data_IF_885336427898
#
_entry.id   IF_885336427898
#
_cell.length_a   1.000
_cell.length_b   1.000
_cell.length_c   1.000
_cell.angle_alpha   90.00
_cell.angle_beta   90.00
_cell.angle_gamma   90.00
#
_symmetry.space_group_name_H-M   'P 1'
#
loop_
_entity.id
_entity.type
_entity.pdbx_description
1 polymer ?
#
# COMPACT_ATOMS: atom_id res chain seq x y z
N UNK A 1 -9.00 18.31 4.87
CA UNK A 1 -9.15 16.89 4.63
C UNK A 1 -9.37 15.79 5.05
N UNK A 2 -8.07 15.86 6.00
CA UNK A 2 -8.24 14.39 7.27
C UNK A 2 -8.77 14.31 8.40
N UNK A 3 -9.39 15.91 8.69
CA UNK A 3 -10.13 16.04 10.15
C UNK A 3 -11.42 15.85 9.51
N UNK A 4 -12.04 16.05 7.91
CA UNK A 4 -13.13 16.10 7.38
C UNK A 4 -13.43 14.81 7.45
N UNK A 5 -12.55 13.46 7.11
CA UNK A 5 -12.88 12.12 6.65
C UNK A 5 -12.91 11.88 8.30
N UNK A 6 -12.10 12.11 9.42
CA UNK A 6 -12.83 11.89 10.43
C UNK A 6 -14.11 12.25 11.18
N UNK A 7 -14.50 13.38 10.75
CA UNK A 7 -16.29 13.53 10.69
C UNK A 7 -16.91 12.62 10.23
N UNK A 8 -16.89 12.54 9.41
CA UNK A 8 -17.84 11.61 8.31
C UNK A 8 -17.23 9.77 8.38
N UNK A 9 -16.63 9.34 8.78
CA UNK A 9 -15.78 7.68 9.06
C UNK A 9 -17.34 7.06 9.87
N UNK A 10 -18.48 8.05 10.55
CA UNK A 10 -19.52 7.37 11.49
C UNK A 10 -18.29 7.12 12.57
N UNK A 11 -18.87 5.43 13.41
CA UNK A 11 -18.06 4.84 14.52
C UNK A 11 -16.84 4.32 13.80
N UNK A 12 -16.81 3.96 12.40
CA UNK A 12 -15.33 3.41 11.91
C UNK A 12 -14.05 4.49 12.08
N UNK A 13 -13.01 3.84 12.96
CA UNK A 13 -12.11 3.96 12.72
C UNK A 13 -10.84 3.63 11.65
N UNK A 14 -10.85 4.87 11.10
CA UNK A 14 -9.35 4.19 10.32
C UNK A 14 -7.80 4.94 10.55
N UNK A 15 -6.84 4.24 9.72
CA UNK A 15 -5.73 4.47 10.27
C UNK A 15 -4.68 5.02 9.39
N UNK A 16 -3.82 6.18 9.83
CA UNK A 16 -2.99 6.99 8.86
C UNK A 16 -1.72 6.38 8.93
N UNK A 17 -1.25 6.29 7.33
CA UNK A 17 0.11 5.80 7.62
C UNK A 17 1.11 6.79 6.38
N UNK A 18 2.35 7.51 6.19
CA UNK A 18 2.70 7.87 5.33
C UNK A 18 3.99 7.69 5.08
N UNK A 19 4.49 7.88 3.63
CA UNK A 19 5.67 7.53 2.93
C UNK A 19 6.47 8.60 2.63
N UNK A 20 7.53 8.41 2.46
CA UNK A 20 8.75 9.35 1.90
C UNK A 20 9.02 9.48 0.33
N UNK A 21 8.86 9.71 -0.69
CA UNK A 21 9.21 9.94 -1.71
C UNK A 21 10.84 10.45 -2.07
N UNK A 22 11.42 11.44 -1.25
CA UNK A 22 12.96 11.50 -1.25
C UNK A 22 13.18 12.43 0.01
N UNK A 23 13.99 12.81 0.37
CA UNK A 23 14.89 13.92 1.17
C UNK A 23 15.05 15.26 0.10
N UNK A 24 15.13 15.96 0.52
CA UNK A 24 15.59 17.42 0.12
C UNK A 24 17.13 16.64 -0.89
N UNK A 25 16.79 17.79 -1.79
CA UNK A 25 18.00 17.31 -2.78
C UNK A 25 18.99 17.41 -2.43
N UNK A 26 19.85 18.84 -1.48
CA UNK A 26 20.69 18.84 -0.75
C UNK A 26 21.73 17.65 0.10
N UNK A 27 20.75 16.58 0.46
CA UNK A 27 20.67 15.71 1.63
C UNK A 27 21.01 14.52 0.73
N UNK A 28 21.09 14.38 -0.29
CA UNK A 28 20.84 13.41 -1.78
C UNK A 28 22.27 13.45 -2.68
N UNK A 29 22.77 12.26 -2.95
CA UNK A 29 24.41 11.69 -3.61
C UNK A 29 24.44 12.91 -4.63
N UNK A 30 22.98 12.57 -5.52
CA UNK A 30 23.31 13.66 -6.67
C UNK A 30 22.73 14.79 -7.01
N UNK A 31 22.33 15.58 -5.88
CA UNK A 31 21.49 16.94 -5.34
C UNK A 31 20.50 17.51 -6.29
N UNK A 32 19.82 16.12 -6.46
CA UNK A 32 18.39 16.19 -7.34
C UNK A 32 17.33 15.50 -6.54
N UNK A 33 16.11 16.07 -6.40
CA UNK A 33 14.71 15.23 -5.99
C UNK A 33 14.27 14.18 -6.90
N UNK A 34 15.04 13.87 -8.17
CA UNK A 34 14.82 12.99 -9.28
C UNK A 34 15.91 11.96 -9.29
N UNK A 35 15.76 10.94 -10.52
CA UNK A 35 17.38 10.26 -11.01
C UNK A 35 17.86 9.35 -9.88
N UNK A 36 18.93 9.17 -10.64
CA UNK A 36 19.69 7.93 -9.64
C UNK A 36 20.67 8.91 -8.33
N UNK A 37 20.16 8.18 -6.68
CA UNK A 37 20.35 9.04 -5.75
C UNK A 37 19.71 8.63 -4.62
N UNK A 38 21.19 8.72 -3.44
CA UNK A 38 20.38 8.08 -2.03
C UNK A 38 21.02 9.13 -1.08
N UNK A 39 20.57 8.99 0.21
CA UNK A 39 20.47 9.62 0.98
C UNK A 39 22.31 9.45 1.45
N UNK A 40 22.76 10.77 1.64
CA UNK A 40 23.83 11.00 2.16
C UNK A 40 24.93 10.29 3.64
N UNK A 41 25.43 9.58 4.00
CA UNK A 41 25.05 9.02 5.43
C UNK A 41 25.25 9.95 6.68
N UNK A 42 26.31 11.43 6.60
CA UNK A 42 26.15 12.66 7.11
C UNK A 42 24.60 13.13 7.52
N UNK A 43 23.86 12.62 6.76
CA UNK A 43 22.31 13.23 7.01
C UNK A 43 21.27 11.99 7.17
N UNK A 44 21.88 11.23 7.91
CA UNK A 44 20.86 10.19 8.50
C UNK A 44 20.30 10.33 9.25
N UNK A 45 21.04 11.07 10.53
CA UNK A 45 20.17 11.59 11.64
C UNK A 45 19.46 12.61 11.37
N UNK A 46 19.63 13.47 10.47
CA UNK A 46 18.68 14.20 10.35
C UNK A 46 17.71 14.25 9.55
N UNK A 47 17.66 13.32 8.74
CA UNK A 47 16.67 12.63 8.37
C UNK A 47 15.85 11.87 9.11
N UNK A 48 16.25 11.44 10.07
CA UNK A 48 14.99 11.08 10.96
C UNK A 48 14.32 11.89 11.77
N UNK A 49 15.32 12.48 12.11
CA UNK A 49 14.87 13.80 13.01
C UNK A 49 13.84 14.43 12.21
N UNK A 50 13.71 14.54 10.97
CA UNK A 50 12.65 15.30 9.54
C UNK A 50 11.38 13.97 10.03
N UNK A 51 11.47 12.88 10.57
CA UNK A 51 10.41 12.14 10.24
C UNK A 51 9.82 12.16 11.57
N UNK A 52 10.51 11.98 12.89
CA UNK A 52 10.00 12.76 14.39
C UNK A 52 9.40 13.87 14.52
N UNK A 53 9.37 15.07 13.20
CA UNK A 53 9.28 16.53 13.57
C UNK A 53 7.98 16.17 12.87
N UNK A 54 7.94 15.66 11.87
CA UNK A 54 6.58 15.40 10.67
C UNK A 54 5.17 14.81 11.79
N UNK A 55 6.08 13.75 12.60
CA UNK A 55 4.77 12.82 13.48
C UNK A 55 4.46 13.71 14.49
N UNK A 56 5.50 14.73 14.87
CA UNK A 56 5.04 15.88 16.31
C UNK A 56 4.00 17.24 15.64
N UNK A 57 4.12 17.31 14.92
CA UNK A 57 3.68 18.82 13.90
C UNK A 57 2.09 18.25 13.65
N UNK A 58 1.97 17.19 13.09
CA UNK A 58 0.58 16.63 12.50
C UNK A 58 -0.14 16.20 14.24
N UNK A 59 0.43 15.64 15.29
CA UNK A 59 0.06 14.94 16.51
C UNK A 59 -0.48 17.09 16.98
N UNK A 60 0.48 17.68 17.19
CA UNK A 60 0.24 18.87 17.81
C UNK A 60 -1.62 19.40 16.89
N UNK A 61 -1.50 18.75 15.47
CA UNK A 61 -2.72 19.23 14.66
C UNK A 61 -4.19 18.51 15.10
N UNK A 62 -4.04 17.07 15.72
CA UNK A 62 -4.88 16.23 16.50
C UNK A 62 -5.22 15.32 15.18
N UNK A 63 -4.24 15.03 14.78
CA UNK A 63 -4.06 13.80 13.73
C UNK A 63 -2.86 12.99 14.02
N UNK A 64 -3.02 11.91 14.16
CA UNK A 64 -2.39 10.39 14.69
C UNK A 64 -1.86 9.82 13.90
N UNK A 65 -0.72 9.10 13.24
CA UNK A 65 -0.09 8.65 12.53
C UNK A 65 -0.37 7.01 13.14
N UNK A 66 -0.96 6.08 12.46
CA UNK A 66 -0.22 4.74 13.42
C UNK A 66 0.81 3.94 12.41
N UNK A 67 1.60 4.39 11.25
CA UNK A 67 2.11 3.55 10.85
C UNK A 67 2.97 4.95 9.56
N UNK A 68 4.41 4.48 9.32
CA UNK A 68 5.54 5.07 8.41
C UNK A 68 5.68 3.58 7.94
N UNK A 69 5.87 3.99 6.16
CA UNK A 69 7.21 3.67 5.43
C UNK A 69 8.55 4.23 5.97
N UNK A 70 9.51 3.46 5.21
CA UNK A 70 10.75 3.88 5.48
C UNK A 70 10.92 4.47 4.53
N UNK A 71 10.54 4.61 3.11
CA UNK A 71 11.32 4.98 2.02
C UNK A 71 9.79 4.41 1.06
N UNK A 72 9.47 5.25 0.26
CA UNK A 72 8.39 4.72 -1.23
C UNK A 72 9.26 4.19 -2.28
N UNK A 73 9.15 3.20 -2.73
CA UNK A 73 10.04 2.56 -3.93
C UNK A 73 11.39 2.69 -3.83
N UNK A 74 12.31 2.37 -2.69
CA UNK A 74 13.64 2.86 -2.82
C UNK A 74 14.43 2.33 -3.94
N UNK A 75 13.94 1.17 -4.98
CA UNK A 75 14.49 0.96 -6.22
C UNK A 75 14.51 2.02 -7.52
N UNK A 76 13.77 2.87 -6.97
CA UNK A 76 13.77 3.74 -8.28
C UNK A 76 15.10 4.88 -8.31
N UNK A 77 15.31 5.14 -6.93
CA UNK A 77 16.49 5.68 -6.52
C UNK A 77 17.65 4.74 -7.17
N UNK A 78 17.52 3.76 -7.73
CA UNK A 78 18.71 3.38 -8.77
C UNK A 78 18.61 3.38 -10.28
N UNK A 79 17.86 4.27 -10.24
CA UNK A 79 17.26 4.05 -11.91
C UNK A 79 17.88 4.90 -12.46
N UNK A 80 18.47 5.67 -13.28
CA UNK A 80 18.96 6.70 -14.04
C UNK A 80 17.75 7.44 -14.51
N UNK A 81 17.38 9.19 -14.80
CA UNK A 81 16.88 9.31 -15.16
C UNK A 81 15.73 9.06 -14.48
N UNK A 82 15.29 8.68 -13.62
CA UNK A 82 13.98 8.53 -13.23
C UNK A 82 13.24 9.75 -12.93
N UNK A 83 12.03 9.85 -13.42
CA UNK A 83 11.09 11.56 -13.64
C UNK A 83 10.98 11.99 -12.29
N UNK A 84 9.79 10.93 -11.66
CA UNK A 84 9.51 11.79 -9.94
C UNK A 84 10.76 11.88 -9.11
N UNK A 85 9.98 12.32 -7.93
CA UNK A 85 11.14 12.06 -6.78
C UNK A 85 11.19 10.75 -6.74
N UNK A 86 12.60 10.47 -6.50
CA UNK A 86 12.77 9.23 -5.94
C UNK A 86 14.12 9.07 -4.51
N UNK A 87 14.80 8.00 -4.05
CA UNK A 87 15.29 8.48 -3.39
C UNK A 87 16.04 6.77 -3.18
N UNK A 88 16.93 6.49 -3.56
CA UNK A 88 17.29 5.01 -3.48
C UNK A 88 18.09 4.61 -2.02
N UNK A 89 17.58 3.08 -1.71
CA UNK A 89 18.15 2.35 -0.39
C UNK A 89 18.19 1.01 -1.21
N UNK A 90 19.34 0.56 -0.28
CA UNK A 90 19.24 -1.27 -0.50
C UNK A 90 18.84 -1.82 0.79
N UNK A 91 18.86 -2.65 1.23
CA UNK A 91 18.23 -3.40 2.08
C UNK A 91 19.49 -3.04 3.57
N UNK A 92 20.35 -3.40 3.31
CA UNK A 92 21.94 -2.74 4.12
C UNK A 92 21.99 -1.67 4.76
N UNK A 93 21.92 -0.31 3.84
CA UNK A 93 21.65 0.89 4.05
C UNK A 93 20.49 1.21 5.07
N UNK A 94 19.26 0.76 4.63
CA UNK A 94 17.91 1.01 5.07
C UNK A 94 17.89 0.37 6.52
N UNK A 95 18.85 -1.01 6.56
CA UNK A 95 18.77 -1.54 8.14
C UNK A 95 19.66 -0.69 8.85
N UNK A 96 20.91 -0.47 8.44
CA UNK A 96 21.71 0.28 9.23
C UNK A 96 21.20 1.52 9.95
N UNK A 97 20.60 2.48 8.80
CA UNK A 97 19.63 3.69 8.80
C UNK A 97 18.11 3.44 9.79
N UNK A 98 17.80 2.48 9.70
CA UNK A 98 16.64 2.10 10.84
C UNK A 98 17.46 1.62 11.83
N UNK A 99 18.23 1.16 12.72
CA UNK A 99 19.13 0.71 13.80
C UNK A 99 19.39 1.80 14.64
N UNK A 100 20.57 2.26 13.85
CA UNK A 100 21.27 3.48 14.66
C UNK A 100 20.65 5.18 14.66
N UNK A 101 19.72 5.73 13.61
CA UNK A 101 18.94 6.34 13.59
C UNK A 101 17.63 7.05 13.86
N UNK A 102 16.74 6.24 12.68
CA UNK A 102 15.33 5.99 12.88
C UNK A 102 15.02 5.39 13.70
N UNK A 103 15.57 3.83 14.21
CA UNK A 103 14.09 3.38 15.58
C UNK A 103 14.39 4.37 16.75
N UNK A 104 15.71 4.53 16.97
CA UNK A 104 16.24 5.23 17.98
C UNK A 104 15.39 6.82 18.40
N UNK A 105 15.57 7.53 17.59
CA UNK A 105 14.52 8.74 17.26
C UNK A 105 13.16 8.66 17.49
N UNK A 106 12.60 7.54 16.83
CA UNK A 106 11.27 7.51 16.91
C UNK A 106 10.90 7.34 18.48
N UNK A 107 11.30 6.28 19.06
CA UNK A 107 11.72 5.64 20.35
C UNK A 107 11.89 7.13 21.32
N UNK A 108 12.82 7.72 21.12
CA UNK A 108 12.87 8.86 22.46
C UNK A 108 12.29 9.76 22.08
N UNK A 109 11.73 9.99 21.05
CA UNK A 109 10.34 11.48 20.81
C UNK A 109 9.27 10.96 21.03
N UNK A 110 8.90 9.27 20.94
CA UNK A 110 7.48 8.83 21.92
C UNK A 110 6.62 8.68 20.86
N UNK A 111 7.47 8.00 20.02
CA UNK A 111 6.60 7.02 18.89
C UNK A 111 7.05 5.56 18.46
N UNK A 112 7.44 5.16 19.62
CA UNK A 112 8.03 3.40 19.79
C UNK A 112 6.69 2.66 19.27
N UNK A 113 5.53 3.16 19.42
CA UNK A 113 4.42 2.00 19.08
C UNK A 113 3.85 2.67 17.55
N UNK A 114 4.41 3.50 16.49
CA UNK A 114 4.20 3.41 15.36
C UNK A 114 4.74 2.09 14.50
N UNK A 115 4.25 1.96 13.56
CA UNK A 115 3.93 0.63 12.82
C UNK A 115 4.92 1.02 11.60
N UNK A 116 6.30 0.91 11.46
CA UNK A 116 7.13 1.04 11.15
C UNK A 116 7.62 0.02 10.13
N UNK A 117 7.07 -0.10 8.95
CA UNK A 117 7.51 -0.37 7.30
C UNK A 117 8.14 -0.68 6.20
N UNK A 118 9.09 -1.41 6.35
CA UNK A 118 9.99 -1.49 5.11
C UNK A 118 9.58 -1.94 3.78
N UNK A 119 10.28 -2.17 2.76
CA UNK A 119 10.33 -2.01 1.55
C UNK A 119 9.34 -1.05 0.86
N UNK A 120 8.14 -0.70 1.03
CA UNK A 120 7.25 -0.19 0.15
C UNK A 120 7.63 0.10 -1.02
N UNK A 121 7.63 -1.48 -1.97
CA UNK A 121 8.12 -1.42 -3.14
C UNK A 121 7.65 -2.64 -3.99
N UNK A 122 7.83 -2.98 -4.92
CA UNK A 122 7.74 -4.75 -5.69
C UNK A 122 7.36 -5.62 -5.12
N UNK A 123 6.17 -6.51 -4.90
CA UNK A 123 6.30 -8.14 -4.68
C UNK A 123 7.41 -8.73 -4.38
N UNK A 124 8.55 -8.98 -5.71
CA UNK A 124 9.00 -9.77 -6.15
C UNK A 124 10.46 -9.65 -5.55
N UNK A 125 10.54 -8.57 -4.89
CA UNK A 125 11.84 -8.16 -3.84
C UNK A 125 11.55 -8.17 -2.73
N UNK A 126 10.23 -8.58 -1.52
CA UNK A 126 9.81 -8.79 -0.69
C UNK A 126 10.75 -9.43 0.30
N UNK A 127 10.70 -10.84 -0.19
CA UNK A 127 11.58 -11.93 0.53
C UNK A 127 12.58 -11.63 0.76
N UNK A 128 13.77 -11.62 -0.30
CA UNK A 128 15.16 -10.31 -0.12
C UNK A 128 15.46 -9.77 0.69
N UNK A 129 14.22 -8.17 0.71
CA UNK A 129 14.54 -7.22 1.60
C UNK A 129 14.27 -8.07 2.91
N UNK A 130 13.25 -8.21 3.19
CA UNK A 130 12.67 -8.41 4.68
C UNK A 130 13.56 -9.09 5.43
N UNK A 131 14.48 -10.83 4.81
CA UNK A 131 15.47 -11.46 5.31
C UNK A 131 16.29 -10.46 5.41
N UNK A 132 17.35 -9.46 4.74
CA UNK A 132 18.35 -8.54 5.29
C UNK A 132 18.20 -7.54 5.71
N UNK A 133 17.35 -7.19 5.90
CA UNK A 133 16.45 -5.80 7.09
C UNK A 133 16.21 -6.68 8.26
N UNK A 134 16.00 -7.67 8.65
CA UNK A 134 15.73 -8.03 9.26
C UNK A 134 16.49 -9.35 10.34
N UNK A 135 17.80 -9.48 9.78
CA UNK A 135 18.98 -10.31 10.13
C UNK A 135 19.03 -9.56 10.97
N UNK A 136 19.02 -8.17 11.24
CA UNK A 136 19.56 -7.48 12.76
C UNK A 136 18.20 -7.58 13.49
N UNK A 137 18.70 -7.86 14.93
CA UNK A 137 17.66 -8.23 16.11
C UNK A 137 17.29 -6.41 16.24
N UNK A 138 18.01 -5.36 15.94
CA UNK A 138 17.57 -4.05 16.65
C UNK A 138 16.41 -3.69 15.46
N UNK A 139 16.73 -3.84 14.26
CA UNK A 139 15.67 -3.60 13.05
C UNK A 139 14.42 -4.87 13.14
N UNK A 140 14.33 -6.13 13.99
CA UNK A 140 13.33 -6.47 14.29
C UNK A 140 12.30 -6.08 15.19
N UNK A 141 13.29 -5.73 16.40
CA UNK A 141 12.89 -4.36 17.20
C UNK A 141 11.43 -3.84 16.70
N UNK A 142 12.16 -2.78 15.85
CA UNK A 142 11.48 -1.30 14.86
C UNK A 142 10.61 -1.38 14.10
N UNK A 143 10.84 -2.62 13.32
CA UNK A 143 9.89 -2.76 12.06
C UNK A 143 9.07 -3.77 12.31
N UNK A 144 7.92 -2.95 12.17
CA UNK A 144 6.45 -3.88 11.84
C UNK A 144 6.05 -4.55 11.04
N UNK A 145 6.19 -4.08 9.66
CA UNK A 145 5.84 -5.18 8.41
C UNK A 145 6.35 -4.71 7.57
N UNK A 146 6.01 -5.14 6.52
CA UNK A 146 6.40 -4.81 4.99
C UNK A 146 5.47 -4.53 4.31
N UNK A 147 5.59 -3.23 3.97
CA UNK A 147 5.24 -2.53 2.71
C UNK A 147 5.31 -3.10 0.95
N UNK A 148 4.07 -3.24 0.11
CA UNK A 148 4.19 -4.13 -0.76
C UNK A 148 3.57 -3.23 -2.05
N UNK A 149 4.20 -3.11 -3.36
CA UNK A 149 3.05 -2.51 -4.53
C UNK A 149 2.74 -3.29 -5.50
N UNK A 150 1.76 -3.27 -5.88
CA UNK A 150 1.07 -4.16 -6.86
C UNK A 150 2.00 -4.07 -8.51
N UNK A 151 2.04 -2.60 -8.85
CA UNK A 151 3.36 -2.48 -10.38
C UNK A 151 3.50 -4.01 -10.86
N UNK A 152 4.23 -4.69 -10.59
CA UNK A 152 4.63 -5.58 -10.94
C UNK A 152 4.31 -7.22 -10.95
N UNK A 153 2.68 -7.42 -10.19
CA UNK A 153 1.91 -8.18 -9.93
C UNK A 153 1.39 -9.09 -11.62
N UNK A 154 0.79 -8.51 -12.11
CA UNK A 154 0.34 -9.16 -13.53
C UNK A 154 1.62 -8.97 -14.35
N UNK A 155 2.85 -8.77 -14.28
CA UNK A 155 4.13 -9.29 -15.04
C UNK A 155 4.86 -10.49 -14.65
N UNK A 156 4.89 -10.41 -13.23
CA UNK A 156 5.94 -11.32 -12.67
C UNK A 156 4.86 -11.79 -11.33
N UNK A 157 3.89 -12.52 -11.99
CA UNK A 157 3.12 -13.21 -10.93
C UNK A 157 3.32 -14.27 -10.01
N UNK A 158 3.75 -13.84 -8.97
CA UNK A 158 4.72 -14.21 -7.90
C UNK A 158 4.06 -14.22 -6.55
N UNK A 159 2.90 -14.75 -6.20
CA UNK A 159 2.56 -14.41 -5.03
C UNK A 159 3.28 -15.21 -3.34
N UNK A 160 3.27 -16.04 -3.81
CA UNK A 160 4.17 -16.99 -2.99
C UNK A 160 5.29 -16.18 -2.42
N UNK A 161 6.22 -15.15 -2.99
CA UNK A 161 6.76 -14.38 -2.58
C UNK A 161 6.38 -13.47 -1.00
N UNK A 162 5.20 -13.48 -1.04
CA UNK A 162 3.95 -13.35 0.58
C UNK A 162 4.44 -14.43 1.55
N UNK A 163 3.69 -15.40 0.95
CA UNK A 163 4.17 -16.59 1.89
C UNK A 163 5.60 -17.06 2.40
N UNK A 164 6.79 -16.65 1.37
CA UNK A 164 7.98 -16.47 1.97
C UNK A 164 8.18 -15.67 2.92
N UNK A 165 7.88 -14.26 3.16
CA UNK A 165 8.12 -13.18 4.05
C UNK A 165 7.47 -14.07 5.76
N UNK A 166 5.87 -14.40 5.14
CA UNK A 166 5.47 -14.66 6.64
C UNK A 166 5.84 -15.79 7.03
N UNK A 167 6.46 -16.64 6.46
CA UNK A 167 7.21 -18.14 6.84
C UNK A 167 8.16 -17.71 7.33
N UNK A 168 9.33 -16.53 6.75
CA UNK A 168 10.40 -16.62 7.76
C UNK A 168 9.90 -15.65 8.89
N UNK A 169 9.03 -14.59 8.91
CA UNK A 169 8.83 -13.55 9.71
C UNK A 169 7.67 -13.35 10.35
N UNK A 170 6.70 -14.41 10.87
CA UNK A 170 5.46 -14.62 11.17
C UNK A 170 4.46 -13.74 11.92
N UNK A 171 5.53 -12.71 12.81
CA UNK A 171 5.34 -11.81 13.53
C UNK A 171 5.26 -10.51 12.86
N UNK A 172 5.58 -10.66 11.52
CA UNK A 172 5.69 -8.87 10.64
C UNK A 172 4.48 -9.28 9.49
N UNK A 173 3.44 -7.78 9.53
CA UNK A 173 2.56 -8.20 9.27
C UNK A 173 3.25 -7.85 7.35
N UNK A 174 1.93 -7.99 6.31
CA UNK A 174 2.33 -7.87 4.75
C UNK A 174 1.01 -6.86 4.72
N UNK A 175 1.13 -5.65 4.33
CA UNK A 175 0.10 -4.40 3.84
C UNK A 175 1.22 -3.81 2.50
N UNK A 176 -0.61 -4.40 1.24
CA UNK A 176 -0.30 -3.40 -0.43
C UNK A 176 -0.64 -1.76 0.05
N UNK A 177 0.81 -1.75 -0.12
CA UNK A 177 0.41 0.02 0.41
C UNK A 177 0.35 1.08 -0.59
N UNK A 178 0.52 0.44 -2.02
CA UNK A 178 0.00 1.33 -3.00
C UNK A 178 0.01 0.24 -4.41
N UNK A 179 -1.02 0.90 -5.05
CA UNK A 179 -1.81 0.58 -6.47
C UNK A 179 -2.47 1.29 -7.12
N UNK A 180 -2.34 1.41 -8.97
CA UNK A 180 -3.34 2.22 -9.60
C UNK A 180 -3.15 1.45 -10.89
N UNK A 181 -4.40 1.62 -11.48
CA UNK A 181 -4.09 1.14 -12.92
C UNK A 181 -3.90 2.56 -13.54
N UNK A 182 -3.34 2.08 -15.02
CA UNK A 182 -3.49 3.45 -16.21
C UNK A 182 -1.62 3.71 -15.80
N UNK A 183 -1.17 2.59 -15.07
CA UNK A 183 0.57 3.11 -14.64
C UNK A 183 1.61 2.47 -15.83
N UNK A 184 0.97 1.67 -16.43
CA UNK A 184 1.97 0.93 -17.62
C UNK A 184 1.95 1.53 -18.55
N UNK A 185 3.58 1.79 -19.01
CA UNK A 185 3.97 2.81 -20.35
C UNK A 185 3.19 2.27 -21.23
N UNK A 186 2.37 1.31 -21.87
CA UNK A 186 1.69 0.98 -22.67
C UNK A 186 0.20 1.08 -22.64
N UNK A 187 0.05 2.06 -21.68
CA UNK A 187 -1.49 2.70 -21.62
C UNK A 187 -1.74 3.23 -22.20
N UNK A 188 -2.23 3.26 -23.25
CA UNK A 188 -2.67 4.52 -24.02
C UNK A 188 -3.37 5.98 -23.41
N UNK A 189 -4.50 5.05 -22.86
CA UNK A 189 -5.58 5.76 -21.84
C UNK A 189 -5.42 5.41 -20.59
N UNK A 190 -4.92 7.17 -19.90
CA UNK A 190 -4.84 6.75 -18.60
C UNK A 190 -5.89 6.44 -17.64
N UNK A 191 -7.25 7.20 -18.05
CA UNK A 191 -8.30 6.82 -17.07
C UNK A 191 -9.16 6.51 -18.38
N UNK A 192 -9.63 5.19 -17.72
CA UNK A 192 -11.00 4.70 -18.78
C UNK A 192 -12.20 4.46 -18.26
N UNK A 193 -12.91 5.64 -18.43
CA UNK A 193 -14.30 5.70 -17.82
C UNK A 193 -15.41 4.82 -17.91
N UNK A 194 -15.74 3.66 -16.44
CA UNK A 194 -16.30 2.46 -16.33
C UNK A 194 -15.96 1.48 -16.81
N UNK A 195 -14.99 1.53 -17.07
CA UNK A 195 -13.69 -0.06 -17.46
C UNK A 195 -13.68 -1.15 -16.39
N UNK A 196 -14.56 -2.22 -16.65
CA UNK A 196 -15.06 -3.61 -15.96
C UNK A 196 -13.59 -4.14 -15.60
N UNK A 197 -12.73 -4.28 -16.58
CA UNK A 197 -11.62 -4.88 -16.57
C UNK A 197 -10.32 -4.44 -15.51
N UNK A 198 -10.23 -2.99 -15.23
CA UNK A 198 -9.80 -2.67 -13.92
C UNK A 198 -10.44 -2.69 -12.83
N UNK A 199 -11.92 -2.72 -13.01
CA UNK A 199 -12.23 -3.20 -11.30
C UNK A 199 -11.65 -4.56 -11.23
N UNK A 200 -12.46 -5.52 -12.51
CA UNK A 200 -12.18 -7.32 -11.92
C UNK A 200 -10.31 -6.96 -11.31
N UNK A 201 -9.35 -6.64 -12.49
CA UNK A 201 -7.82 -6.59 -12.05
C UNK A 201 -7.96 -6.40 -10.63
N UNK A 202 -8.73 -4.98 -10.01
CA UNK A 202 -8.69 -4.64 -8.28
C UNK A 202 -8.88 -5.90 -7.48
N UNK A 203 -10.22 -6.57 -7.69
CA UNK A 203 -10.89 -7.54 -7.17
C UNK A 203 -9.78 -8.70 -6.78
N UNK A 204 -9.36 -8.86 -8.18
CA UNK A 204 -8.53 -10.58 -8.39
C UNK A 204 -6.87 -10.28 -7.28
N UNK A 205 -6.49 -9.39 -7.47
CA UNK A 205 -5.30 -8.83 -6.89
C UNK A 205 -5.43 -8.97 -5.14
N UNK A 206 -6.52 -7.93 -4.85
CA UNK A 206 -6.95 -8.20 -2.98
C UNK A 206 -7.47 -9.81 -2.91
N UNK A 207 -8.39 -10.02 -3.94
CA UNK A 207 -8.39 -11.52 -3.21
C UNK A 207 -7.17 -12.64 -3.33
N UNK A 208 -6.53 -12.51 -4.10
CA UNK A 208 -5.01 -13.15 -4.09
C UNK A 208 -4.11 -12.52 -2.90
N UNK A 209 -3.90 -11.42 -2.65
CA UNK A 209 -2.84 -10.98 -1.78
C UNK A 209 -3.63 -11.35 -0.14
N UNK A 210 -5.43 -11.11 0.15
CA UNK A 210 -6.03 -11.56 1.52
C UNK A 210 -5.64 -13.53 1.55
N UNK A 211 -5.88 -13.81 0.29
CA UNK A 211 -5.20 -15.24 0.80
C UNK A 211 -3.33 -15.92 1.12
N UNK A 212 -2.65 -14.71 0.37
CA UNK A 212 -1.15 -14.73 0.48
C UNK A 212 -0.79 -13.82 2.18
N UNK A 213 -1.58 -14.19 2.80
CA UNK A 213 -1.18 -13.21 4.38
C UNK A 213 -1.18 -11.63 4.37
N UNK A 214 -1.63 -10.82 3.31
CA UNK A 214 -1.74 -9.32 3.18
C UNK A 214 -2.58 -9.10 4.06
N UNK A 215 -2.77 -7.80 5.06
CA UNK A 215 -3.55 -7.98 5.69
C UNK A 215 -4.49 -6.61 5.61
N UNK A 216 -4.11 -5.79 4.24
CA UNK A 216 -5.12 -4.90 4.02
C UNK A 216 -4.07 -4.35 2.64
N UNK A 217 -5.26 -3.68 1.88
CA UNK A 217 -4.58 -3.20 0.49
C UNK A 217 -5.20 -1.41 0.67
N UNK A 218 -4.16 -0.79 0.00
CA UNK A 218 -4.51 0.71 -0.36
C UNK A 218 -3.87 0.99 -2.19
N UNK A 219 -5.23 2.35 -2.36
CA UNK A 219 -5.18 2.82 -3.88
C UNK A 219 -3.83 3.70 -3.71
N UNK A 220 -3.43 4.37 -4.75
CA UNK A 220 -2.35 5.16 -4.93
C UNK A 220 -3.70 6.78 -4.72
N UNK A 221 -4.55 6.93 -5.79
CA UNK A 221 -5.03 8.34 -5.79
C UNK A 221 -6.69 7.66 -5.19
N UNK A 222 -7.30 8.76 -4.17
CA UNK A 222 -8.96 8.80 -3.95
C UNK A 222 -9.37 9.24 -5.16
N UNK A 223 -9.06 10.21 -5.50
CA UNK A 223 -9.52 10.77 -7.04
C UNK A 223 -8.73 11.66 -7.79
N UNK A 224 -9.13 11.66 -8.99
CA UNK A 224 -8.55 12.26 -9.85
C UNK A 224 -9.47 13.20 -11.12
N UNK A 225 -8.71 13.93 -11.94
CA UNK A 225 -9.49 14.33 -13.15
C UNK A 225 -9.73 13.62 -14.01
N UNK A 226 -10.69 13.95 -15.22
CA UNK A 226 -10.59 13.21 -16.80
C UNK A 226 -9.67 13.08 -17.45
N UNK A 227 -8.08 13.17 -17.00
CA UNK A 227 -6.81 13.57 -17.85
C UNK A 227 -5.99 12.22 -16.90
N UNK A 228 -6.46 11.84 -15.39
CA UNK A 228 -5.64 11.35 -14.54
C UNK A 228 -4.99 12.12 -13.57
N UNK A 229 -5.47 13.58 -13.77
CA UNK A 229 -4.01 14.35 -12.99
C UNK A 229 -5.09 15.43 -11.79
N UNK A 230 -4.59 16.21 -11.40
CA UNK A 230 -3.48 16.88 -11.45
C UNK A 230 -2.28 16.10 -11.03
N UNK A 231 -1.20 16.35 -11.70
CA UNK A 231 0.54 15.83 -11.28
C UNK A 231 1.42 16.27 -11.98
N UNK A 232 2.27 17.04 -10.94
CA UNK A 232 3.48 17.71 -11.37
C UNK A 232 4.01 17.36 -12.39
N UNK A 233 4.69 16.11 -12.19
CA UNK A 233 5.48 15.73 -13.00
C UNK A 233 4.60 14.19 -14.40
N UNK A 234 3.32 14.61 -14.59
CA UNK A 234 3.29 14.08 -15.89
C UNK A 234 2.65 13.38 -15.83
N UNK A 235 2.93 12.17 -14.36
CA UNK A 235 2.60 10.80 -14.25
C UNK A 235 1.21 10.48 -13.77
N UNK A 236 0.24 10.76 -15.01
CA UNK A 236 -0.97 10.66 -14.81
C UNK A 236 -1.79 8.82 -15.00
N UNK A 237 -2.48 8.50 -13.97
CA UNK A 237 -2.71 7.21 -13.98
C UNK A 237 -4.26 7.05 -13.52
N UNK A 238 -5.41 6.34 -13.26
CA UNK A 238 -6.74 6.07 -13.27
C UNK A 238 -6.61 5.98 -11.59
N UNK A 239 -7.89 6.74 -11.27
CA UNK A 239 -8.56 6.40 -9.82
C UNK A 239 -9.76 6.01 -9.71
N UNK A 240 -10.01 5.47 -8.45
CA UNK A 240 -11.70 4.92 -8.17
C UNK A 240 -12.74 5.98 -8.49
N UNK A 241 -12.15 7.09 -8.63
CA UNK A 241 -13.01 8.44 -8.41
C UNK A 241 -12.41 9.66 -9.61
N UNK A 242 -13.18 9.51 -10.29
CA UNK A 242 -13.00 10.91 -11.36
C UNK A 242 -14.10 11.74 -11.08
N UNK A 243 -13.45 13.01 -11.23
CA UNK A 243 -13.90 14.13 -10.49
C UNK A 243 -13.86 15.08 -12.38
N UNK A 244 -15.43 15.73 -12.74
CA UNK A 244 -15.43 16.26 -14.05
C UNK A 244 -15.66 17.84 -13.77
N UNK A 245 -15.00 18.57 -13.06
CA UNK A 245 -15.16 19.81 -13.15
C UNK A 245 -16.05 20.94 -13.59
N UNK A 246 -16.26 20.84 -15.06
CA UNK A 246 -16.79 21.65 -16.02
C UNK A 246 -17.62 20.67 -16.26
N UNK A 247 -18.73 19.95 -15.46
CA UNK A 247 -19.91 19.37 -15.89
C UNK A 247 -20.58 19.77 -14.06
N UNK A 248 -19.15 19.94 -12.75
CA UNK A 248 -19.80 20.02 -11.27
C UNK A 248 -20.22 18.61 -11.08
N UNK A 249 -19.63 17.20 -11.77
CA UNK A 249 -20.41 15.57 -11.39
C UNK A 249 -18.35 15.08 -11.13
N UNK A 250 -18.94 13.55 -10.67
CA UNK A 250 -18.01 12.94 -10.35
C UNK A 250 -18.71 11.37 -10.83
N UNK A 251 -17.47 10.44 -11.17
CA UNK A 251 -17.91 9.19 -11.39
C UNK A 251 -16.92 8.08 -10.38
N UNK A 252 -17.85 7.21 -10.33
CA UNK A 252 -17.56 6.09 -9.38
C UNK A 252 -17.04 5.20 -10.40
N UNK A 253 -15.95 4.89 -10.32
CA UNK A 253 -15.11 3.83 -11.34
C UNK A 253 -15.60 2.60 -10.82
N UNK A 254 -15.15 1.25 -11.65
CA UNK A 254 -15.61 -0.54 -10.70
C UNK A 254 -14.72 -0.66 -10.47
N UNK A 255 -13.42 -0.22 -10.59
CA UNK A 255 -12.36 -0.09 -8.68
C UNK A 255 -13.02 0.80 -7.97
N UNK A 256 -14.26 1.76 -7.71
CA UNK A 256 -14.45 2.08 -6.25
C UNK A 256 -15.14 1.16 -5.89
N UNK A 257 -16.62 0.13 -6.83
CA UNK A 257 -16.96 -0.99 -6.52
C UNK A 257 -16.05 -2.19 -5.86
N UNK A 258 -15.17 -2.37 -6.53
CA UNK A 258 -14.05 -3.27 -6.01
C UNK A 258 -14.01 -3.21 -4.81
N UNK A 259 -13.22 -1.73 -4.63
CA UNK A 259 -13.07 -1.54 -2.92
C UNK A 259 -13.89 -1.77 -2.22
N UNK A 260 -15.28 -1.07 -2.79
CA UNK A 260 -16.46 -0.82 -1.28
C UNK A 260 -16.60 -2.37 -1.10
N UNK A 261 -16.72 -4.01 -2.35
CA UNK A 261 -16.58 -5.12 -2.17
C UNK A 261 -16.19 -5.51 -0.95
N UNK A 262 -14.86 -5.61 -0.73
CA UNK A 262 -13.97 -5.69 0.05
C UNK A 262 -13.95 -4.90 1.73
N UNK A 263 -14.28 -3.60 1.34
CA UNK A 263 -13.97 -2.96 2.70
C UNK A 263 -15.31 -2.93 3.51
N UNK A 264 -16.40 -2.67 3.12
CA UNK A 264 -17.59 -2.82 3.70
C UNK A 264 -17.96 -4.11 4.75
N UNK A 265 -17.12 -5.24 3.62
CA UNK A 265 -17.78 -6.41 4.69
C UNK A 265 -16.57 -7.03 5.61
N UNK A 266 -15.75 -6.48 5.26
CA UNK A 266 -14.52 -6.67 5.80
C UNK A 266 -13.78 -5.88 6.93
N UNK A 267 -14.29 -6.11 8.29
CA UNK A 267 -14.18 -5.24 9.02
C UNK A 267 -12.59 -5.66 10.01
N UNK A 268 -12.08 -4.16 10.15
CA UNK A 268 -10.90 -4.34 11.38
C UNK A 268 -11.23 -5.47 12.62
N UNK A 269 -10.05 -6.02 12.22
CA UNK A 269 -9.98 -7.67 13.31
C UNK A 269 -10.57 -8.90 12.51
N UNK A 270 -11.42 -8.68 11.61
CA UNK A 270 -11.28 -10.03 10.76
C UNK A 270 -10.08 -10.90 10.44
N UNK A 271 -10.54 -12.15 10.79
CA UNK A 271 -9.55 -13.62 10.78
C UNK A 271 -9.90 -14.65 9.63
N UNK A 272 -8.38 -14.35 8.87
CA UNK A 272 -9.18 -15.31 7.72
C UNK A 272 -8.95 -16.49 8.13
N UNK A 273 -10.12 -17.58 6.82
CA UNK A 273 -10.49 -18.67 7.75
C UNK A 273 -10.20 -19.61 5.97
N UNK A 274 -10.33 -21.22 6.36
CA UNK A 274 -9.84 -22.40 5.31
C UNK A 274 -11.21 -21.82 4.64
N UNK A 275 -11.35 -22.23 3.02
CA UNK A 275 -12.08 -22.00 2.60
C UNK A 275 -12.12 -23.65 1.29
N UNK A 276 -13.11 -24.51 1.34
CA UNK A 276 -13.00 -25.38 0.47
C UNK A 276 -13.78 -24.62 -0.95
N UNK A 277 -13.34 -24.70 -1.86
CA UNK A 277 -14.00 -24.16 -3.26
C UNK A 277 -13.29 -24.45 -4.89
N UNK A 278 -14.64 -24.72 -5.47
CA UNK A 278 -14.21 -25.30 -6.76
C UNK A 278 -12.97 -24.12 -7.61
N UNK A 279 -12.24 -24.72 -8.37
CA UNK A 279 -11.03 -24.21 -9.04
C UNK A 279 -11.50 -23.14 -9.95
N UNK A 280 -12.75 -23.26 -10.04
CA UNK A 280 -13.60 -22.35 -11.10
C UNK A 280 -13.76 -20.14 -10.49
N UNK A 281 -13.88 -20.68 -9.21
CA UNK A 281 -14.11 -19.54 -8.38
C UNK A 281 -12.62 -18.73 -8.02
N UNK A 282 -12.60 -17.43 -7.65
CA UNK A 282 -11.62 -16.81 -6.86
C UNK A 282 -12.10 -16.61 -5.97
N UNK A 283 -11.86 -16.89 -4.33
CA UNK A 283 -12.73 -16.29 -3.10
C UNK A 283 -11.58 -16.77 -1.87
N UNK A 284 -11.96 -16.13 -0.92
CA UNK A 284 -11.86 -15.83 0.17
C UNK A 284 -12.55 -15.67 1.71
N UNK A 285 -12.09 -16.06 2.68
CA UNK A 285 -13.22 -16.06 4.01
C UNK A 285 -12.53 -15.45 5.46
N UNK A 286 -13.59 -15.21 5.80
CA UNK A 286 -13.07 -14.27 6.78
C UNK A 286 -14.26 -14.88 8.44
N UNK A 287 -13.98 -14.58 9.56
CA UNK A 287 -14.34 -14.53 10.41
C UNK A 287 -14.48 -13.48 11.00
N UNK A 288 -15.13 -12.42 11.18
CA UNK A 288 -15.45 -11.02 11.61
C UNK A 288 -15.46 -10.90 13.22
N UNK A 289 -15.26 -9.87 13.64
CA UNK A 289 -15.14 -9.98 15.36
C UNK A 289 -16.86 -10.03 15.81
N UNK A 290 -17.54 -9.68 15.27
CA UNK A 290 -18.98 -9.91 15.34
C UNK A 290 -19.98 -11.15 15.24
N UNK A 291 -18.98 -12.28 15.02
CA UNK A 291 -18.77 -13.55 14.83
C UNK A 291 -19.89 -13.97 13.26
N UNK A 292 -19.74 -12.99 12.29
CA UNK A 292 -20.44 -12.87 11.42
C UNK A 292 -19.42 -13.84 10.64
N UNK A 293 -19.58 -14.44 9.11
CA UNK A 293 -18.77 -14.85 8.25
C UNK A 293 -18.75 -14.15 7.17
N UNK A 294 -17.64 -13.64 6.63
CA UNK A 294 -17.93 -12.43 5.13
C UNK A 294 -17.04 -13.57 4.08
N UNK A 295 -17.42 -13.99 3.44
CA UNK A 295 -16.99 -14.65 2.11
C UNK A 295 -17.36 -14.05 1.06
N UNK A 296 -15.90 -13.83 0.10
CA UNK A 296 -15.57 -12.39 -1.34
C UNK A 296 -15.59 -13.80 -2.25
N UNK A 297 -16.19 -13.30 -3.21
CA UNK A 297 -16.18 -14.22 -4.28
C UNK A 297 -15.89 -13.58 -5.95
N UNK A 298 -15.21 -14.32 -6.74
CA UNK A 298 -15.04 -13.61 -7.72
C UNK A 298 -15.36 -14.66 -9.15
N UNK A 299 -15.82 -14.20 -9.76
CA UNK A 299 -16.51 -15.49 -11.40
C UNK A 299 -15.59 -14.51 -12.18
N UNK A 300 -14.89 -14.85 -12.98
CA UNK A 300 -14.60 -14.53 -14.26
C UNK A 300 -14.36 -15.13 -15.74
N UNK A 301 -15.42 -16.13 -15.20
CA UNK A 301 -15.89 -16.74 -16.95
C UNK A 301 -17.56 -16.16 -17.00
N UNK A 302 -17.00 -16.25 -18.27
CA UNK A 302 -18.77 -15.61 -19.18
C UNK A 302 -19.90 -16.15 -19.16
N UNK A 303 -19.33 -17.63 -18.41
CA UNK A 303 -21.01 -18.70 -18.62
C UNK A 303 -21.47 -18.34 -17.41
N UNK A 304 -22.71 -17.78 -17.53
CA UNK A 304 -23.51 -17.97 -16.34
C UNK A 304 -23.69 -19.20 -15.56
N UNK A 305 -23.25 -19.88 -14.09
CA UNK A 305 -24.09 -20.66 -13.21
C UNK A 305 -24.98 -20.61 -13.17
N UNK A 306 -26.20 -21.21 -14.30
CA UNK A 306 -27.55 -21.53 -13.49
C UNK A 306 -27.51 -22.03 -12.45
N UNK A 307 -26.97 -22.01 -10.85
CA UNK A 307 -27.08 -21.82 -9.89
C UNK A 307 -26.78 -21.11 -9.17
N UNK A 308 -27.61 -20.02 -8.38
CA UNK A 308 -28.22 -19.33 -7.34
C UNK A 308 -26.79 -19.35 -6.18
N UNK A 309 -26.16 -18.00 -6.24
CA UNK A 309 -25.77 -17.59 -5.26
C UNK A 309 -26.64 -16.95 -4.46
N UNK A 310 -27.28 -16.94 -3.07
CA UNK A 310 -28.57 -16.30 -2.47
C UNK A 310 -27.47 -16.03 -1.32
N UNK A 311 -26.65 -14.84 -1.47
CA UNK A 311 -26.01 -14.79 -0.05
C UNK A 311 -26.46 -15.23 1.20
N UNK A 312 -26.45 -16.24 1.86
CA UNK A 312 -27.15 -16.40 2.85
C UNK A 312 -26.06 -15.69 4.26
N UNK A 313 -26.55 -14.59 5.03
CA UNK A 313 -26.00 -14.30 6.20
C UNK A 313 -26.39 -15.45 6.83
N UNK A 314 -25.77 -16.70 7.61
CA UNK A 314 -25.74 -17.31 8.17
C UNK A 314 -25.40 -17.28 9.90
N UNK A 315 -26.57 -16.73 10.59
CA UNK A 315 -26.61 -16.61 11.87
C UNK A 315 -25.93 -17.60 13.30
#
# INVERSE_FOLDING_TARGET
MIKLAETKRQSRPFKLYASPWSAPAWMKSNNQLNGKGYLLPEYYQAWANYFAKFLKEYQANNIAFWGLTAQNEPWDGHVPNFTFNAMGWDSSSQQEWIVNNLGPTLESEGFADIKLMILDDQRPLAPKWAREVLANEQAMKYVSGVGVHWYLDDVLPFPFALDQVHEEHPDKFILYTEACNGDKPWDTEKVMLGDWDRGEKYIHNIIEDLNHWVVGWTDWNLALDLQGGPNWANNYVDAPIIVDPSQGIFYKQPMYYALGHISRFLVSGSVRIGLTKDNKLEAVAFKRPDNYIAVILLNRYIFLFENWFIGYLLH
#
